data_IF_244936858635
#
_entry.id   IF_244936858635
#
_cell.length_a   1.000
_cell.length_b   1.000
_cell.length_c   1.000
_cell.angle_alpha   90.00
_cell.angle_beta   90.00
_cell.angle_gamma   90.00
#
_symmetry.space_group_name_H-M   'P 1'
#
loop_
_entity.id
_entity.type
_entity.pdbx_description
1 polymer ?
#
# COMPACT_ATOMS: atom_id res chain seq x y z
N UNK A 1 8.16 9.83 -32.59
CA UNK A 1 8.61 8.42 -32.72
C UNK A 1 7.10 7.89 -32.57
N UNK A 2 8.21 6.29 -32.68
CA UNK A 2 6.79 5.09 -31.89
C UNK A 2 7.64 4.50 -31.87
N UNK A 3 6.73 3.55 -30.43
CA UNK A 3 7.20 2.58 -29.40
C UNK A 3 6.98 1.41 -29.05
N UNK A 4 7.42 0.65 -28.90
CA UNK A 4 6.65 -0.86 -28.85
C UNK A 4 7.72 -1.32 -27.36
N UNK A 5 6.88 -1.49 -26.44
CA UNK A 5 7.20 -1.64 -24.65
C UNK A 5 6.66 -3.30 -24.39
N UNK A 6 7.78 -4.05 -24.06
CA UNK A 6 7.79 -5.34 -23.59
C UNK A 6 7.58 -6.22 -25.10
N UNK A 7 8.54 -5.87 -25.75
CA UNK A 7 8.52 -6.60 -27.09
C UNK A 7 9.41 -8.05 -27.18
N UNK A 8 9.68 -8.66 -25.80
CA UNK A 8 10.61 -10.15 -26.41
C UNK A 8 10.98 -10.41 -27.28
N UNK A 9 10.47 -11.38 -28.14
CA UNK A 9 10.63 -11.36 -29.36
C UNK A 9 10.03 -10.79 -30.93
N UNK A 10 9.68 -10.08 -29.78
CA UNK A 10 8.28 -9.39 -31.37
C UNK A 10 9.03 -7.91 -31.57
N UNK A 11 9.87 -8.17 -32.56
CA UNK A 11 10.70 -6.87 -33.17
C UNK A 11 9.23 -6.14 -34.21
N UNK A 12 9.23 -4.99 -34.00
CA UNK A 12 8.20 -4.20 -34.90
C UNK A 12 9.22 -2.85 -35.56
N UNK A 13 9.50 -3.48 -36.84
CA UNK A 13 10.39 -1.93 -37.59
C UNK A 13 9.26 -0.71 -37.61
N UNK A 14 10.62 -0.02 -37.55
CA UNK A 14 9.71 1.50 -37.79
C UNK A 14 9.61 2.30 -35.92
N UNK A 15 9.59 1.33 -35.10
CA UNK A 15 9.64 1.31 -33.86
C UNK A 15 10.86 1.46 -32.69
N UNK A 16 10.86 2.07 -31.98
CA UNK A 16 11.73 2.10 -30.75
C UNK A 16 11.63 0.93 -29.94
N UNK A 17 11.98 -0.54 -29.78
CA UNK A 17 11.71 -1.48 -29.17
C UNK A 17 12.42 -1.40 -27.81
N UNK A 18 12.06 -1.62 -26.89
CA UNK A 18 12.07 -1.59 -25.38
C UNK A 18 11.74 -2.83 -24.27
N UNK A 19 12.60 -3.33 -23.59
CA UNK A 19 11.89 -4.58 -22.68
C UNK A 19 12.71 -4.68 -21.54
N UNK A 20 13.00 -5.02 -20.86
CA UNK A 20 13.39 -5.12 -19.18
C UNK A 20 14.30 -6.18 -19.23
N UNK A 21 14.47 -6.96 -20.21
CA UNK A 21 15.23 -8.34 -20.45
C UNK A 21 16.15 -8.14 -21.48
N UNK A 22 17.19 -7.93 -21.01
CA UNK A 22 18.34 -8.18 -22.05
C UNK A 22 18.99 -9.57 -23.13
N UNK A 23 17.86 -10.54 -22.79
CA UNK A 23 17.17 -11.90 -24.00
C UNK A 23 16.55 -11.21 -24.44
N UNK A 24 16.09 -10.10 -24.84
CA UNK A 24 15.14 -9.61 -25.91
C UNK A 24 15.81 -8.81 -27.19
N UNK A 25 14.82 -8.54 -27.99
CA UNK A 25 15.05 -8.26 -29.23
C UNK A 25 14.98 -6.60 -29.24
N UNK A 26 15.21 -6.27 -28.41
CA UNK A 26 15.31 -4.12 -27.53
C UNK A 26 16.34 -4.13 -28.31
N UNK A 27 15.78 -2.33 -28.81
CA UNK A 27 16.77 -1.71 -29.49
C UNK A 27 17.37 -1.12 -27.96
N UNK A 28 17.08 -1.05 -26.91
CA UNK A 28 17.00 -0.34 -25.17
C UNK A 28 16.47 -1.15 -24.52
N UNK A 29 17.29 -1.24 -23.83
CA UNK A 29 16.75 -2.16 -22.43
C UNK A 29 16.26 -1.31 -21.47
N UNK A 30 15.06 -0.90 -20.66
CA UNK A 30 14.18 -0.29 -20.26
C UNK A 30 13.15 -1.01 -19.46
N UNK A 31 12.99 -0.87 -17.67
CA UNK A 31 11.50 -0.96 -17.54
C UNK A 31 10.37 -0.18 -17.91
N UNK A 32 8.87 -0.97 -18.38
CA UNK A 32 8.30 -0.31 -19.10
C UNK A 32 7.43 0.83 -18.22
N UNK A 33 7.51 1.19 -16.63
CA UNK A 33 7.45 2.17 -15.32
C UNK A 33 8.58 2.92 -15.65
N UNK A 34 9.50 3.23 -16.37
CA UNK A 34 10.86 4.09 -16.17
C UNK A 34 11.69 3.88 -17.41
N UNK A 35 10.78 4.73 -18.61
CA UNK A 35 11.05 5.07 -19.98
C UNK A 35 12.53 6.42 -19.68
N UNK A 36 13.46 6.37 -20.09
CA UNK A 36 14.26 6.76 -20.72
C UNK A 36 14.52 7.98 -21.85
N UNK A 37 13.09 8.11 -21.91
CA UNK A 37 12.51 9.27 -22.77
C UNK A 37 11.67 10.58 -22.54
N UNK A 38 11.66 11.50 -23.27
CA UNK A 38 11.40 12.95 -22.83
C UNK A 38 9.95 12.76 -22.28
N UNK A 39 9.00 13.85 -22.15
CA UNK A 39 7.77 13.87 -22.05
C UNK A 39 6.96 14.73 -23.47
N UNK A 40 6.15 13.85 -23.68
CA UNK A 40 5.69 13.99 -25.02
C UNK A 40 6.45 14.45 -26.43
N UNK A 41 7.63 13.08 -25.86
CA UNK A 41 8.18 12.59 -27.28
C UNK A 41 7.48 11.54 -28.25
N UNK A 42 6.71 10.73 -27.92
CA UNK A 42 6.20 9.61 -28.84
C UNK A 42 4.70 9.80 -29.27
N UNK A 43 4.45 9.35 -30.53
CA UNK A 43 3.35 9.78 -31.03
C UNK A 43 2.76 8.37 -30.93
N UNK A 44 3.07 7.29 -31.05
CA UNK A 44 2.32 5.57 -30.81
C UNK A 44 3.19 4.77 -29.74
N UNK A 45 2.52 4.13 -28.94
CA UNK A 45 2.82 3.20 -28.28
C UNK A 45 2.18 1.78 -28.44
N UNK A 46 2.81 0.52 -29.02
CA UNK A 46 2.58 -0.69 -28.25
C UNK A 46 2.68 -1.11 -27.71
N UNK A 47 1.83 -1.79 -26.27
CA UNK A 47 2.22 -2.67 -25.58
C UNK A 47 1.05 -3.97 -25.45
N UNK A 48 1.78 -5.16 -26.30
CA UNK A 48 1.77 -6.33 -26.46
C UNK A 48 1.72 -7.48 -25.26
N UNK A 49 0.47 -7.80 -25.03
CA UNK A 49 1.16 -8.87 -23.83
C UNK A 49 2.04 -8.64 -22.53
N UNK A 50 1.40 -7.48 -22.28
CA UNK A 50 2.77 -6.69 -20.98
C UNK A 50 2.23 -6.70 -19.66
N UNK A 51 0.92 -5.89 -19.27
CA UNK A 51 0.49 -5.18 -18.45
C UNK A 51 0.33 -6.16 -17.27
N UNK A 52 0.00 -7.14 -17.36
CA UNK A 52 -0.34 -8.66 -16.90
C UNK A 52 0.91 -9.24 -16.07
N UNK A 53 2.33 -8.82 -16.68
CA UNK A 53 3.69 -8.97 -16.28
C UNK A 53 3.92 -8.20 -15.31
N UNK A 54 3.36 -7.27 -15.29
CA UNK A 54 3.58 -5.43 -14.51
C UNK A 54 2.96 -6.24 -12.79
N UNK A 55 1.52 -6.53 -12.42
CA UNK A 55 0.54 -6.51 -11.51
C UNK A 55 0.18 -5.17 -11.61
N UNK A 56 -0.79 -4.77 -10.50
CA UNK A 56 -1.79 -3.80 -10.13
C UNK A 56 -1.13 -2.37 -10.33
N UNK A 57 0.58 -2.35 -9.63
CA UNK A 57 0.59 -1.19 -8.66
C UNK A 57 1.61 -0.48 -9.44
N UNK A 58 2.32 -1.58 -10.31
CA UNK A 58 3.46 -1.39 -11.45
C UNK A 58 2.44 -0.77 -13.02
N UNK A 59 1.84 -1.61 -12.96
CA UNK A 59 0.36 -1.21 -13.94
C UNK A 59 0.32 0.25 -13.91
N UNK A 60 -0.08 0.90 -12.44
CA UNK A 60 -0.36 2.01 -12.82
C UNK A 60 0.58 2.81 -12.89
N UNK A 61 1.66 2.60 -12.48
CA UNK A 61 2.91 3.31 -12.75
C UNK A 61 3.36 3.58 -14.33
N UNK A 62 3.32 2.19 -14.83
CA UNK A 62 3.74 1.87 -16.72
C UNK A 62 2.32 3.29 -17.19
N UNK A 63 1.41 2.54 -16.82
CA UNK A 63 0.16 3.56 -17.68
C UNK A 63 0.44 5.56 -17.70
N UNK A 64 0.73 5.69 -16.49
CA UNK A 64 1.50 6.92 -15.74
C UNK A 64 2.07 7.34 -17.24
N UNK A 65 3.28 6.47 -17.30
CA UNK A 65 4.97 6.19 -18.06
C UNK A 65 4.20 6.65 -19.43
N UNK A 66 3.92 5.90 -20.29
CA UNK A 66 2.81 5.99 -21.20
C UNK A 66 2.71 7.04 -21.75
N UNK A 67 1.88 7.78 -20.65
CA UNK A 67 0.62 8.74 -20.55
C UNK A 67 1.86 10.05 -20.93
N UNK A 68 2.93 9.78 -20.00
CA UNK A 68 3.76 11.02 -19.86
C UNK A 68 4.68 11.27 -21.08
N UNK A 69 4.88 10.15 -21.86
CA UNK A 69 6.00 10.22 -23.16
C UNK A 69 5.13 10.55 -24.26
N UNK A 70 3.93 9.73 -24.12
CA UNK A 70 3.06 10.19 -25.38
C UNK A 70 2.41 12.06 -25.96
N UNK A 71 2.81 12.17 -27.11
CA UNK A 71 2.57 13.69 -27.27
C UNK A 71 0.70 14.14 -26.94
N UNK A 72 0.49 15.10 -27.00
CA UNK A 72 -1.00 15.06 -27.33
C UNK A 72 -1.92 14.60 -28.32
N UNK A 73 -2.88 14.36 -28.49
CA UNK A 73 -3.75 13.02 -29.33
C UNK A 73 -2.68 12.19 -29.66
N UNK A 74 -1.84 11.44 -29.50
CA UNK A 74 -1.24 10.28 -29.48
C UNK A 74 -1.69 8.83 -28.92
N UNK A 75 -1.64 7.89 -29.44
CA UNK A 75 -2.20 6.79 -29.27
C UNK A 75 -1.60 5.55 -28.47
N UNK A 76 -2.09 4.91 -27.39
CA UNK A 76 -1.55 3.64 -26.78
C UNK A 76 -2.65 2.65 -27.34
N UNK A 77 -2.04 1.54 -27.78
CA UNK A 77 -2.46 -0.18 -28.23
C UNK A 77 -1.59 -0.87 -26.88
N UNK A 78 -2.88 -1.24 -26.20
CA UNK A 78 -2.52 -2.01 -25.18
C UNK A 78 -3.51 -3.35 -25.34
N UNK A 79 -2.32 -4.92 -24.85
CA UNK A 79 -2.79 -5.61 -25.03
C UNK A 79 -2.85 -6.94 -23.61
N UNK A 80 -3.98 -7.58 -23.40
CA UNK A 80 -3.71 -8.46 -22.15
C UNK A 80 -4.44 -9.78 -22.68
N UNK A 81 -4.09 -10.34 -21.80
CA UNK A 81 -5.26 -11.73 -21.96
C UNK A 81 -6.54 -11.84 -21.73
N UNK A 82 -7.50 -11.83 -22.16
CA UNK A 82 -8.76 -11.60 -21.93
C UNK A 82 -9.66 -12.84 -21.17
N UNK A 83 -9.77 -12.02 -19.55
CA UNK A 83 -9.77 -12.87 -18.11
C UNK A 83 -11.52 -13.68 -18.18
N UNK A 84 -12.50 -12.76 -19.06
CA UNK A 84 -14.26 -13.64 -18.76
C UNK A 84 -14.06 -14.29 -19.96
N UNK A 85 -13.54 -14.41 -20.96
CA UNK A 85 -13.58 -15.13 -22.29
C UNK A 85 -12.65 -16.42 -21.92
N UNK A 86 -11.19 -16.21 -21.24
CA UNK A 86 -10.93 -17.33 -20.98
C UNK A 86 -11.15 -18.66 -19.50
N UNK A 87 -12.55 -17.89 -18.48
CA UNK A 87 -12.89 -18.39 -17.99
C UNK A 87 -14.33 -18.95 -18.93
N UNK A 88 -14.64 -18.47 -19.75
CA UNK A 88 -15.66 -19.25 -20.47
C UNK A 88 -15.15 -20.41 -21.04
N UNK A 89 -14.05 -20.17 -21.86
CA UNK A 89 -13.13 -21.56 -22.46
C UNK A 89 -13.01 -22.22 -21.39
N UNK A 90 -12.67 -21.94 -20.35
CA UNK A 90 -12.20 -23.33 -19.02
C UNK A 90 -13.58 -24.01 -18.60
N UNK A 91 -14.87 -23.02 -18.36
CA UNK A 91 -15.80 -23.65 -17.92
C UNK A 91 -16.79 -24.54 -18.92
N UNK A 92 -16.60 -24.06 -20.59
CA UNK A 92 -17.30 -24.63 -21.13
C UNK A 92 -15.76 -25.96 -21.84
N UNK A 93 -14.73 -25.83 -21.88
CA UNK A 93 -13.92 -26.91 -22.09
C UNK A 93 -13.95 -28.35 -21.33
N UNK A 94 -12.99 -29.12 -22.62
CA UNK A 94 -12.69 -30.23 -22.20
C UNK A 94 -11.38 -29.88 -21.19
N UNK A 95 -10.69 -31.34 -20.92
CA UNK A 95 -9.14 -31.04 -19.65
C UNK A 95 -7.94 -30.53 -20.43
N UNK A 96 -8.07 -30.41 -22.08
CA UNK A 96 -7.01 -29.45 -22.59
C UNK A 96 -7.60 -28.35 -23.01
N UNK A 97 -8.78 -27.68 -23.41
CA UNK A 97 -8.84 -26.11 -23.14
C UNK A 97 -8.81 -25.69 -21.81
N UNK A 98 -9.26 -26.30 -20.68
CA UNK A 98 -9.05 -26.01 -19.32
C UNK A 98 -7.60 -25.52 -18.65
N UNK A 99 -6.77 -26.76 -19.68
CA UNK A 99 -5.17 -26.66 -19.03
C UNK A 99 -4.53 -25.30 -19.42
N UNK A 100 -4.96 -25.17 -21.24
CA UNK A 100 -4.68 -23.93 -22.16
C UNK A 100 -5.45 -22.56 -21.74
N UNK A 101 -6.65 -22.33 -20.89
CA UNK A 101 -6.78 -21.58 -20.23
C UNK A 101 -6.16 -20.83 -18.98
N UNK A 102 -5.99 -21.95 -18.16
CA UNK A 102 -5.12 -21.61 -17.14
C UNK A 102 -3.80 -21.09 -17.52
N UNK A 103 -2.96 -21.73 -18.39
CA UNK A 103 -1.60 -21.21 -18.70
C UNK A 103 -1.60 -20.37 -19.65
N UNK A 104 -2.66 -20.05 -20.38
CA UNK A 104 -2.97 -18.58 -20.79
C UNK A 104 -3.08 -17.76 -19.51
N UNK A 105 -3.75 -17.18 -18.51
CA UNK A 105 -4.31 -16.49 -17.56
C UNK A 105 -2.66 -15.84 -16.62
N UNK A 106 -2.24 -17.82 -15.86
CA UNK A 106 -0.91 -17.67 -14.94
C UNK A 106 0.21 -17.06 -16.02
N UNK A 107 0.46 -17.46 -17.49
CA UNK A 107 1.03 -17.29 -17.77
C UNK A 107 2.39 -18.35 -17.96
N UNK A 108 3.74 -18.20 -17.91
CA UNK A 108 4.39 -19.96 -17.94
C UNK A 108 5.15 -19.36 -16.91
N UNK A 109 5.93 -20.71 -16.49
CA UNK A 109 7.10 -20.48 -15.17
C UNK A 109 8.31 -20.25 -15.79
N UNK A 110 8.14 -20.00 -16.84
CA UNK A 110 9.75 -19.05 -17.25
C UNK A 110 9.93 -18.05 -16.33
N UNK A 111 10.79 -17.46 -16.13
CA UNK A 111 11.48 -16.52 -15.26
C UNK A 111 11.34 -15.65 -15.66
N UNK A 112 10.41 -14.65 -15.62
CA UNK A 112 9.41 -13.17 -15.67
C UNK A 112 8.59 -13.18 -17.06
N UNK A 113 8.08 -14.67 -16.91
CA UNK A 113 6.74 -15.13 -18.25
C UNK A 113 5.50 -14.86 -17.35
N UNK A 114 6.50 -14.99 -15.92
CA UNK A 114 4.66 -15.43 -15.30
C UNK A 114 3.52 -14.04 -15.34
N UNK A 115 2.40 -13.97 -15.28
CA UNK A 115 1.41 -13.12 -14.67
C UNK A 115 1.16 -13.05 -13.64
N UNK A 116 1.07 -11.51 -13.12
CA UNK A 116 1.55 -10.61 -11.57
C UNK A 116 -0.10 -10.63 -11.53
N UNK A 117 -1.25 -10.31 -12.88
CA UNK A 117 -2.36 -9.79 -12.25
C UNK A 117 -3.20 -9.92 -13.75
N UNK A 118 -4.31 -10.45 -13.95
CA UNK A 118 -5.22 -10.26 -14.90
C UNK A 118 -6.24 -9.17 -14.91
N UNK A 119 -6.38 -8.85 -15.60
CA UNK A 119 -6.79 -7.49 -15.67
C UNK A 119 -8.17 -7.85 -16.55
N UNK A 120 -9.51 -7.51 -15.60
CA UNK A 120 -10.80 -7.45 -15.75
C UNK A 120 -11.20 -5.96 -16.73
N UNK A 121 -11.91 -6.11 -18.35
CA UNK A 121 -12.21 -4.95 -18.94
C UNK A 121 -12.40 -3.98 -17.99
N UNK A 122 -13.65 -3.70 -17.14
CA UNK A 122 -14.24 -3.26 -16.04
C UNK A 122 -13.00 -1.96 -15.31
N UNK A 123 -12.78 -2.95 -15.27
CA UNK A 123 -11.04 -2.34 -14.34
C UNK A 123 -9.70 -1.94 -14.77
N UNK A 124 -9.90 -2.35 -16.09
CA UNK A 124 -8.44 -1.99 -17.42
C UNK A 124 -8.77 -0.93 -17.43
N UNK A 125 -10.47 -0.68 -18.02
CA UNK A 125 -11.20 0.96 -18.48
C UNK A 125 -11.36 1.74 -17.25
N UNK A 126 -10.94 1.65 -16.03
CA UNK A 126 -11.28 2.38 -14.90
C UNK A 126 -9.67 2.70 -14.35
N UNK A 127 -8.14 1.54 -14.90
CA UNK A 127 -7.42 2.16 -14.59
C UNK A 127 -6.60 2.86 -15.44
N UNK A 128 -7.36 2.99 -16.97
CA UNK A 128 -6.29 3.77 -17.58
C UNK A 128 -7.15 5.42 -18.13
N UNK A 129 -8.69 5.32 -17.34
CA UNK A 129 -9.49 6.76 -17.16
C UNK A 129 -8.80 7.08 -16.24
N UNK A 130 -8.13 6.58 -14.94
CA UNK A 130 -7.07 7.08 -14.18
C UNK A 130 -6.18 7.62 -14.32
N UNK A 131 -5.51 7.29 -15.40
CA UNK A 131 -4.03 7.31 -16.08
C UNK A 131 -4.45 8.85 -16.65
N UNK A 132 -5.50 9.12 -17.12
CA UNK A 132 -6.02 10.26 -18.34
C UNK A 132 -6.32 9.89 -19.23
N UNK A 133 -6.21 8.59 -20.04
CA UNK A 133 -6.41 8.36 -21.08
C UNK A 133 -8.30 8.31 -21.83
N UNK A 134 -8.03 8.42 -22.78
CA UNK A 134 -9.96 8.14 -23.33
C UNK A 134 -9.79 6.76 -24.01
N UNK A 135 -10.64 6.38 -23.88
CA UNK A 135 -10.80 4.97 -24.80
C UNK A 135 -11.71 4.94 -25.85
N UNK A 136 -10.80 5.09 -26.89
CA UNK A 136 -11.48 4.90 -28.36
C UNK A 136 -12.45 3.67 -28.93
N UNK A 137 -11.60 2.69 -28.22
CA UNK A 137 -12.11 1.41 -28.96
C UNK A 137 -11.54 0.24 -28.11
N UNK A 138 -12.57 -1.01 -27.80
CA UNK A 138 -11.78 -2.29 -27.47
C UNK A 138 -12.22 -3.23 -28.09
N UNK A 139 -11.38 -4.39 -28.27
CA UNK A 139 -11.81 -5.50 -29.32
C UNK A 139 -11.31 -7.24 -28.46
N UNK A 140 -11.99 -8.02 -28.79
CA UNK A 140 -11.41 -9.30 -27.97
C UNK A 140 -11.49 -9.59 -29.64
N UNK A 141 -10.06 -10.65 -29.42
CA UNK A 141 -9.54 -11.74 -30.87
C UNK A 141 -8.58 -12.84 -29.65
N UNK A 142 -8.01 -13.54 -30.57
CA UNK A 142 -8.02 -14.92 -31.04
C UNK A 142 -6.59 -14.39 -30.97
N UNK A 143 -5.38 -14.33 -29.65
CA UNK A 143 -4.22 -14.42 -30.22
C UNK A 143 -3.41 -15.50 -31.03
N UNK A 144 -3.76 -16.88 -30.17
CA UNK A 144 -3.85 -17.61 -30.87
C UNK A 144 -4.80 -18.83 -30.50
N UNK A 145 -4.71 -19.97 -30.60
CA UNK A 145 -5.98 -20.83 -30.23
C UNK A 145 -5.92 -21.29 -28.94
N UNK A 146 -7.57 -21.21 -28.59
CA UNK A 146 -7.72 -20.70 -27.20
C UNK A 146 -7.40 -19.74 -26.60
N UNK A 147 -6.23 -19.01 -26.73
CA UNK A 147 -5.88 -17.90 -26.05
C UNK A 147 -6.61 -16.77 -26.22
N UNK A 148 -7.51 -16.12 -25.75
CA UNK A 148 -8.40 -14.79 -25.99
C UNK A 148 -7.31 -13.59 -25.17
N UNK A 149 -7.84 -13.09 -26.07
CA UNK A 149 -6.60 -11.39 -25.74
C UNK A 149 -7.93 -9.86 -25.99
N UNK A 150 -7.77 -9.69 -25.12
CA UNK A 150 -8.40 -7.59 -24.76
C UNK A 150 -7.29 -7.00 -25.50
N UNK A 151 -7.69 -6.13 -26.84
CA UNK A 151 -7.00 -5.16 -26.66
C UNK A 151 -7.81 -3.59 -26.74
N UNK A 152 -6.94 -2.49 -25.92
CA UNK A 152 -7.90 -0.92 -25.68
C UNK A 152 -6.83 -0.23 -26.64
N UNK A 153 -7.59 0.47 -27.61
CA UNK A 153 -7.15 1.73 -28.12
C UNK A 153 -7.26 2.65 -27.50
N UNK A 154 -6.56 3.33 -26.77
CA UNK A 154 -6.58 5.20 -26.34
C UNK A 154 -6.19 6.12 -26.66
N UNK A 155 -6.34 7.05 -26.14
CA UNK A 155 -5.79 8.45 -26.92
C UNK A 155 -5.61 9.00 -25.64
N UNK A 156 -4.44 9.89 -25.77
CA UNK A 156 -4.26 11.00 -24.77
C UNK A 156 -5.05 12.53 -25.28
N UNK A 157 -6.03 12.63 -24.50
CA UNK A 157 -6.43 13.73 -24.75
C UNK A 157 -6.21 15.03 -24.96
N UNK A 158 -6.56 16.06 -25.11
CA UNK A 158 -5.70 17.76 -25.41
C UNK A 158 -6.02 18.98 -23.93
N UNK A 159 -7.15 18.33 -22.94
CA UNK A 159 -6.83 18.75 -21.65
C UNK A 159 -6.54 17.71 -21.01
N UNK A 160 -5.50 17.84 -19.96
CA UNK A 160 -4.84 17.11 -19.15
C UNK A 160 -3.63 17.32 -18.46
N UNK A 161 -3.92 18.82 -18.50
CA UNK A 161 -2.77 19.03 -17.51
C UNK A 161 -2.37 18.40 -15.75
N UNK A 162 -3.43 18.03 -15.14
CA UNK A 162 -3.46 17.56 -14.26
C UNK A 162 -3.38 16.22 -14.22
N UNK A 163 -3.76 15.27 -15.68
CA UNK A 163 -2.86 13.94 -15.27
C UNK A 163 -1.38 13.94 -16.06
N UNK A 164 -1.13 15.09 -16.73
CA UNK A 164 0.58 15.21 -17.62
C UNK A 164 1.81 15.56 -15.40
N UNK A 165 1.25 16.24 -15.10
CA UNK A 165 1.35 16.50 -13.29
C UNK A 165 1.49 15.48 -12.95
N UNK A 166 0.64 14.41 -12.44
CA UNK A 166 0.69 13.25 -12.06
C UNK A 166 1.46 12.27 -12.48
N UNK A 167 1.57 12.18 -14.11
CA UNK A 167 2.52 11.46 -14.74
C UNK A 167 3.66 11.52 -14.38
N UNK A 168 4.25 12.77 -14.80
CA UNK A 168 5.48 13.36 -14.28
C UNK A 168 5.83 13.04 -12.64
N UNK A 169 5.00 13.38 -11.61
CA UNK A 169 5.12 12.56 -10.18
C UNK A 169 5.54 11.57 -10.25
N UNK A 170 4.62 10.45 -10.66
CA UNK A 170 5.25 9.30 -11.46
C UNK A 170 6.22 8.83 -11.44
N UNK A 171 6.65 9.72 -12.32
CA UNK A 171 8.22 9.36 -13.00
C UNK A 171 9.29 9.50 -12.08
N UNK A 172 8.86 10.70 -11.64
CA UNK A 172 10.01 11.56 -10.50
C UNK A 172 10.23 10.79 -9.23
N UNK A 173 8.58 10.10 -8.35
CA UNK A 173 9.18 9.02 -7.29
C UNK A 173 9.78 7.59 -7.69
N UNK A 174 9.36 6.78 -9.00
CA UNK A 174 10.54 6.19 -9.58
C UNK A 174 11.62 6.42 -9.19
N UNK A 175 12.21 7.30 -9.69
CA UNK A 175 13.59 7.61 -10.03
C UNK A 175 14.52 8.29 -8.65
N UNK A 176 13.32 8.39 -7.40
CA UNK A 176 13.91 8.37 -6.31
C UNK A 176 13.36 7.39 -5.15
N UNK A 177 13.29 6.08 -6.01
CA UNK A 177 13.07 4.69 -5.61
C UNK A 177 12.46 4.91 -4.24
N UNK A 178 11.00 5.68 -4.26
CA UNK A 178 9.58 5.68 -3.32
C UNK A 178 8.88 4.50 -3.18
N UNK A 179 8.29 3.99 -4.19
CA UNK A 179 7.58 3.78 -4.39
C UNK A 179 7.97 2.21 -4.14
N UNK A 180 7.11 1.37 -3.42
CA UNK A 180 7.19 -0.05 -2.32
C UNK A 180 6.86 -0.99 -2.84
N UNK A 181 6.91 -1.30 -3.87
CA UNK A 181 6.54 -2.40 -5.47
C UNK A 181 6.32 -3.30 -4.82
N UNK A 182 7.26 -3.97 -3.68
CA UNK A 182 7.27 -5.02 -3.10
C UNK A 182 6.62 -5.41 -1.77
N UNK A 183 5.51 -4.38 -1.41
CA UNK A 183 4.79 -4.51 -0.37
C UNK A 183 3.26 -3.67 -0.76
N UNK A 184 2.36 -4.49 -0.82
CA UNK A 184 1.13 -4.39 -0.87
C UNK A 184 0.60 -3.41 -0.12
N UNK A 185 0.58 -3.56 1.07
CA UNK A 185 -0.29 -2.18 1.74
C UNK A 185 0.94 -0.64 1.57
N UNK A 186 1.61 -0.83 1.49
CA UNK A 186 2.44 0.24 1.26
C UNK A 186 1.61 1.14 -0.12
N UNK A 187 2.38 0.37 -1.06
CA UNK A 187 2.07 1.13 -2.19
C UNK A 187 0.17 1.56 -2.01
N UNK A 188 -0.71 0.18 -1.40
CA UNK A 188 -2.35 1.04 -1.49
C UNK A 188 -2.07 2.25 -1.08
N UNK A 189 -1.94 2.71 0.48
CA UNK A 189 -0.99 3.64 0.82
C UNK A 189 -1.05 4.89 -0.07
N UNK A 190 0.19 4.64 -0.64
CA UNK A 190 1.12 5.48 -1.27
C UNK A 190 0.43 6.12 -2.63
N UNK A 191 -0.65 5.14 -3.36
CA UNK A 191 -1.75 5.47 -4.31
C UNK A 191 -2.66 6.17 -4.10
N UNK A 192 -3.39 5.91 -2.76
CA UNK A 192 -3.99 6.83 -1.66
C UNK A 192 -3.90 8.37 -1.69
N UNK A 193 -3.11 8.41 -1.48
CA UNK A 193 -2.26 9.80 -1.22
C UNK A 193 -1.95 10.51 -2.73
N UNK A 194 -1.84 9.27 -3.48
CA UNK A 194 -1.52 10.35 -5.02
C UNK A 194 -2.91 10.70 -5.20
N UNK A 195 -3.56 9.86 -5.16
CA UNK A 195 -5.29 10.44 -5.87
C UNK A 195 -6.01 11.60 -5.27
N UNK A 196 -5.38 11.85 -3.60
CA UNK A 196 -5.97 13.09 -2.66
C UNK A 196 -4.99 14.43 -3.02
N UNK A 197 -3.87 14.21 -3.59
CA UNK A 197 -2.95 14.85 -3.97
C UNK A 197 -3.20 15.81 -5.60
N UNK A 198 -3.51 14.94 -6.96
CA UNK A 198 -4.29 14.74 -7.34
C UNK A 198 -5.33 15.41 -7.56
N UNK A 199 -6.61 14.92 -6.63
CA UNK A 199 -7.41 16.07 -6.17
C UNK A 199 -6.98 17.58 -5.62
N UNK A 200 -6.13 17.51 -4.94
CA UNK A 200 -5.03 18.87 -4.64
C UNK A 200 -4.26 19.65 -5.77
N UNK A 201 -4.90 19.31 -6.82
CA UNK A 201 -3.77 19.58 -7.60
C UNK A 201 -3.84 21.21 -7.82
N UNK A 202 -4.92 21.60 -7.75
CA UNK A 202 -5.70 23.67 -7.54
C UNK A 202 -5.89 24.03 -6.51
N UNK A 203 -5.42 23.61 -5.18
CA UNK A 203 -5.78 23.71 -3.56
C UNK A 203 -4.37 24.64 -3.97
N UNK A 204 -4.76 25.35 -2.45
CA UNK A 204 -3.84 25.98 -1.55
C UNK A 204 -2.60 25.31 -1.47
N UNK A 205 -1.39 25.64 -1.61
CA UNK A 205 -0.16 24.46 -0.99
C UNK A 205 0.37 24.80 0.51
N UNK A 206 -0.90 25.15 1.15
CA UNK A 206 -0.78 25.29 2.73
C UNK A 206 -1.54 24.25 2.98
N UNK A 207 -3.06 24.20 2.55
CA UNK A 207 -3.75 23.17 2.76
C UNK A 207 -3.48 21.81 2.08
N UNK A 208 -2.80 21.81 0.88
CA UNK A 208 -1.98 20.41 1.02
C UNK A 208 -1.09 19.78 1.21
N UNK A 209 0.13 21.08 1.87
CA UNK A 209 0.95 20.40 2.76
C UNK A 209 0.70 19.49 4.06
N UNK A 210 -0.87 19.82 4.25
CA UNK A 210 -1.52 18.71 5.44
C UNK A 210 -1.26 17.38 4.74
N UNK A 211 -1.17 16.85 3.86
CA UNK A 211 -1.21 15.32 3.08
C UNK A 211 0.45 15.02 3.80
N UNK A 212 1.09 15.96 4.35
CA UNK A 212 2.60 15.15 4.53
C UNK A 212 2.76 14.74 5.86
N UNK A 213 1.29 14.73 6.29
CA UNK A 213 1.52 12.96 7.27
C UNK A 213 1.56 11.74 7.08
N UNK A 214 0.69 11.47 5.57
CA UNK A 214 0.43 10.28 5.29
C UNK A 214 2.21 9.71 4.83
N UNK A 215 2.82 10.70 3.42
CA UNK A 215 4.25 11.00 3.63
C UNK A 215 4.81 12.39 3.42
N UNK A 216 5.80 12.12 3.78
CA UNK A 216 6.43 13.49 3.37
C UNK A 216 7.28 13.64 2.30
N UNK A 217 8.35 12.31 1.99
CA UNK A 217 8.51 12.16 0.80
C UNK A 217 7.95 11.97 -0.72
N UNK A 218 6.70 11.68 -0.73
CA UNK A 218 5.83 11.88 -1.62
C UNK A 218 5.27 13.32 -1.58
N UNK A 219 5.24 13.77 -1.04
CA UNK A 219 4.40 15.61 -1.10
C UNK A 219 5.93 16.52 -1.04
N UNK A 220 7.38 16.15 -0.51
CA UNK A 220 8.10 16.92 -1.33
C UNK A 220 8.36 16.84 -2.74
N UNK A 221 8.13 15.73 -3.32
CA UNK A 221 8.29 15.65 -5.21
C UNK A 221 6.91 16.47 -5.31
N UNK A 222 5.94 16.42 -5.13
CA UNK A 222 4.80 17.00 -5.42
C UNK A 222 5.30 18.11 -5.50
N UNK A 223 5.51 18.85 -4.33
CA UNK A 223 5.99 20.79 -4.27
C UNK A 223 7.16 21.16 -5.43
N UNK A 224 8.17 19.76 -5.46
CA UNK A 224 9.14 20.04 -6.61
C UNK A 224 8.67 20.26 -7.68
N UNK A 225 7.65 19.43 -8.18
CA UNK A 225 7.37 19.78 -9.44
C UNK A 225 6.12 21.46 -9.80
N UNK A 226 5.96 21.76 -8.43
CA UNK A 226 4.68 23.15 -8.40
C UNK A 226 6.35 24.14 -8.26
N UNK A 227 7.62 24.09 -8.28
CA UNK A 227 8.82 24.93 -7.72
C UNK A 227 8.67 25.96 -8.77
N UNK A 228 8.53 27.20 -8.45
CA UNK A 228 8.35 28.19 -9.46
C UNK A 228 6.81 28.64 -10.49
N UNK A 229 6.02 27.55 -10.29
CA UNK A 229 4.94 27.59 -10.57
C UNK A 229 3.98 28.45 -9.54
N UNK A 230 3.71 27.87 -8.32
CA UNK A 230 3.24 28.89 -6.99
C UNK A 230 3.91 29.08 -5.93
N UNK A 231 3.67 29.88 -5.83
CA UNK A 231 4.89 31.04 -5.04
C UNK A 231 5.31 30.53 -3.36
N UNK A 232 4.43 29.16 -2.83
CA UNK A 232 4.76 28.89 -1.76
C UNK A 232 5.10 27.27 -1.96
N UNK A 233 5.49 26.91 -3.12
CA UNK A 233 5.92 25.99 -3.43
C UNK A 233 7.07 25.56 -2.77
N UNK A 234 8.25 26.55 -3.40
CA UNK A 234 9.71 25.70 -2.76
C UNK A 234 9.60 25.95 -1.03
N UNK A 235 8.55 26.64 -0.48
CA UNK A 235 8.49 27.19 0.81
C UNK A 235 7.80 25.06 1.43
N UNK A 236 6.97 25.12 0.92
CA UNK A 236 6.48 23.70 1.36
C UNK A 236 7.65 22.57 0.72
N UNK A 237 8.24 22.41 0.06
CA UNK A 237 8.97 21.57 -0.47
C UNK A 237 10.16 21.29 0.20
N UNK A 238 10.85 22.68 1.05
CA UNK A 238 11.52 22.82 1.64
C UNK A 238 11.05 22.08 3.04
N UNK A 239 10.09 22.28 3.49
CA UNK A 239 9.48 21.88 5.22
C UNK A 239 9.30 20.41 4.70
N UNK A 240 9.07 19.92 3.16
CA UNK A 240 8.58 18.19 3.17
C UNK A 240 9.70 17.35 3.56
N UNK A 241 11.00 18.61 2.48
CA UNK A 241 12.01 17.46 2.65
C UNK A 241 12.57 17.21 4.39
N UNK A 242 12.52 18.74 5.50
CA UNK A 242 13.00 18.26 6.82
C UNK A 242 12.19 17.46 7.31
N UNK A 243 10.92 17.36 7.52
CA UNK A 243 9.78 16.48 7.60
C UNK A 243 10.34 14.69 7.36
N UNK A 244 10.98 14.35 6.05
CA UNK A 244 11.12 13.43 5.72
C UNK A 244 12.35 12.58 5.86
N UNK A 245 13.11 13.78 6.21
CA UNK A 245 14.88 13.86 6.72
C UNK A 245 15.01 13.62 8.23
N UNK A 246 13.65 13.92 9.03
CA UNK A 246 13.28 13.70 10.47
C UNK A 246 12.52 12.47 10.60
N UNK A 247 12.24 11.33 9.69
CA UNK A 247 11.44 10.60 9.62
C UNK A 247 9.87 10.48 10.11
N UNK A 248 9.80 11.34 9.85
CA UNK A 248 8.18 12.03 10.47
C UNK A 248 7.02 10.82 10.86
N UNK A 249 7.32 10.02 9.40
CA UNK A 249 5.83 9.16 9.86
C UNK A 249 6.49 7.96 10.52
N UNK A 250 7.40 7.81 10.91
CA UNK A 250 7.96 6.93 12.31
C UNK A 250 7.24 7.95 13.54
N UNK A 251 7.70 9.26 13.53
CA UNK A 251 7.56 9.91 14.91
C UNK A 251 5.60 9.85 15.03
N UNK A 252 5.30 10.03 13.77
CA UNK A 252 3.55 9.86 13.69
C UNK A 252 3.79 8.37 14.39
N UNK A 253 4.12 7.25 14.05
CA UNK A 253 3.86 6.10 14.84
C UNK A 253 4.21 5.75 16.37
N UNK A 254 5.09 6.72 16.49
CA UNK A 254 5.57 7.14 17.78
C UNK A 254 4.67 7.97 18.66
N UNK A 255 4.21 8.76 18.53
CA UNK A 255 2.87 9.53 19.13
C UNK A 255 1.54 8.65 19.32
N UNK A 256 1.19 7.95 18.10
CA UNK A 256 0.43 7.00 18.21
C UNK A 256 0.55 6.03 19.20
N UNK A 257 1.63 5.36 19.08
CA UNK A 257 2.13 4.42 20.40
C UNK A 257 1.81 4.70 21.74
N UNK A 258 1.86 6.38 21.75
CA UNK A 258 1.90 7.12 23.28
C UNK A 258 0.55 7.30 23.40
N UNK A 259 -0.32 7.18 23.09
CA UNK A 259 -1.75 7.39 23.58
C UNK A 259 -1.82 6.06 24.27
N UNK A 260 -2.44 6.41 25.29
CA UNK A 260 -3.34 5.20 26.50
C UNK A 260 -4.08 3.72 25.53
N UNK A 261 -3.48 2.88 25.22
CA UNK A 261 -3.70 1.55 24.27
C UNK A 261 -5.32 1.12 25.17
N UNK A 262 -5.90 1.85 26.52
CA UNK A 262 -7.23 1.71 27.07
C UNK A 262 -8.02 2.72 26.58
N UNK A 263 -7.56 3.95 25.73
CA UNK A 263 -7.92 5.49 25.83
C UNK A 263 -9.06 4.96 24.95
N UNK A 264 -9.36 4.50 24.15
CA UNK A 264 -10.25 4.51 23.31
C UNK A 264 -10.32 3.46 21.87
N UNK A 265 -10.82 3.79 20.53
CA UNK A 265 -10.73 3.34 19.30
C UNK A 265 -9.59 3.84 18.66
N UNK A 266 -9.20 2.90 17.64
CA UNK A 266 -7.77 3.01 16.59
C UNK A 266 -8.43 4.32 16.13
N UNK A 267 -9.18 4.37 15.58
CA UNK A 267 -9.70 5.41 14.51
C UNK A 267 -9.83 7.25 15.24
N UNK A 268 -10.16 7.03 16.43
CA UNK A 268 -9.61 8.41 17.52
C UNK A 268 -8.47 8.31 17.75
N UNK A 269 -8.11 7.28 18.10
CA UNK A 269 -6.03 7.68 18.07
C UNK A 269 -5.41 7.43 17.05
N UNK A 270 -5.37 7.28 16.08
CA UNK A 270 -4.90 7.14 14.33
C UNK A 270 -5.83 9.38 14.23
N UNK A 271 -6.87 9.47 14.68
CA UNK A 271 -7.37 10.95 13.62
C UNK A 271 -6.52 11.78 14.82
N UNK A 272 -6.38 11.39 16.08
CA UNK A 272 -6.03 12.45 17.11
C UNK A 272 -4.26 13.07 16.86
N UNK A 273 -3.58 11.72 16.49
CA UNK A 273 -2.08 11.52 15.64
C UNK A 273 -1.90 12.22 14.12
N UNK A 274 -2.98 11.89 13.61
CA UNK A 274 -2.87 13.13 12.38
C UNK A 274 -3.30 14.42 12.69
N UNK A 275 -4.01 14.92 13.43
CA UNK A 275 -4.23 16.15 13.76
C UNK A 275 -2.95 16.87 14.52
N UNK A 276 -2.37 16.12 15.37
CA UNK A 276 -1.13 16.89 15.81
C UNK A 276 0.06 16.62 15.29
N UNK A 277 -0.05 15.56 14.03
CA UNK A 277 1.34 16.02 13.15
C UNK A 277 0.37 17.02 12.33
N UNK A 278 -0.48 17.31 11.97
CA UNK A 278 -1.22 18.85 10.67
C UNK A 278 -0.77 19.82 11.57
N UNK A 279 -1.17 20.15 12.57
CA UNK A 279 -0.39 21.26 13.77
C UNK A 279 0.99 21.56 13.78
N UNK A 280 1.82 20.32 13.79
CA UNK A 280 3.25 20.63 13.56
C UNK A 280 3.77 20.99 11.93
N UNK A 281 3.06 20.89 11.26
CA UNK A 281 2.82 20.82 9.51
C UNK A 281 2.41 22.65 9.68
N UNK A 282 1.44 22.84 10.34
CA UNK A 282 1.12 24.23 9.91
C UNK A 282 2.08 25.63 10.87
N UNK A 283 2.36 24.80 12.14
CA UNK A 283 3.34 25.46 13.19
C UNK A 283 4.98 26.08 11.92
N UNK A 284 5.21 24.71 11.58
CA UNK A 284 6.56 25.49 10.74
C UNK A 284 6.43 26.11 9.57
N UNK A 285 4.76 26.04 8.55
CA UNK A 285 4.08 26.96 7.71
C UNK A 285 3.96 28.51 7.91
N UNK A 286 3.83 28.65 9.60
CA UNK A 286 4.24 29.61 10.17
C UNK A 286 5.19 30.41 10.42
N UNK A 287 6.42 29.71 10.36
CA UNK A 287 7.51 29.92 10.71
C UNK A 287 8.13 29.31 12.16
N UNK A 288 7.47 28.69 13.01
CA UNK A 288 7.64 28.41 14.01
C UNK A 288 8.82 27.11 14.09
N UNK A 289 9.62 27.67 14.85
CA UNK A 289 10.62 26.64 15.22
C UNK A 289 10.56 25.17 15.87
N UNK A 290 9.85 24.16 15.39
CA UNK A 290 9.63 23.26 15.75
C UNK A 290 10.57 22.22 15.99
N UNK A 291 11.05 21.48 17.28
CA UNK A 291 11.78 20.30 17.64
C UNK A 291 11.09 18.81 16.66
N UNK A 292 11.63 18.68 15.23
CA UNK A 292 11.24 17.00 15.02
C UNK A 292 12.39 16.05 15.55
N UNK A 293 11.26 15.10 16.29
CA UNK A 293 12.22 14.08 16.87
C UNK A 293 12.48 13.09 16.14
N UNK A 294 13.82 12.73 16.05
CA UNK A 294 13.96 11.61 15.36
C UNK A 294 13.76 10.33 15.91
N UNK A 295 12.66 9.36 15.09
CA UNK A 295 12.32 8.43 15.40
C UNK A 295 13.55 6.65 14.87
N UNK A 296 13.48 6.24 15.91
CA UNK A 296 14.68 5.06 15.26
C UNK A 296 13.07 4.14 15.54
N UNK A 297 13.88 2.93 14.42
CA UNK A 297 12.66 1.81 13.96
C UNK A 297 12.57 1.73 12.65
N UNK A 298 12.05 0.26 12.20
CA UNK A 298 11.90 0.26 10.86
C UNK A 298 10.77 1.22 9.99
N UNK A 299 11.26 1.60 8.75
CA UNK A 299 10.35 2.46 7.63
C UNK A 299 9.42 2.35 7.64
N UNK A 300 8.64 3.42 7.90
CA UNK A 300 7.14 3.32 7.59
C UNK A 300 6.91 4.23 6.49
N UNK A 301 6.66 3.83 5.43
CA UNK A 301 6.54 4.77 3.67
C UNK A 301 5.29 5.37 3.99
N UNK A 302 4.29 5.32 4.09
CA UNK A 302 2.92 5.62 4.69
C UNK A 302 2.30 5.24 5.60
N UNK A 303 1.85 6.58 6.49
CA UNK A 303 1.35 6.65 8.07
C UNK A 303 -0.15 6.48 7.29
N UNK A 304 -0.04 4.92 6.66
CA UNK A 304 -2.08 4.43 6.44
C UNK A 304 -2.39 3.42 7.71
N UNK A 305 -4.22 3.56 8.13
CA UNK A 305 -4.14 2.35 8.34
C UNK A 305 -3.93 0.98 8.58
N UNK A 306 -4.02 0.39 7.20
CA UNK A 306 -3.96 -0.81 6.63
C UNK A 306 -2.15 -1.70 6.93
N UNK A 307 -1.34 -0.44 6.86
CA UNK A 307 -0.20 -0.96 6.68
C UNK A 307 -0.02 -1.00 8.80
N UNK A 308 -0.01 0.24 9.09
CA UNK A 308 -0.16 0.43 10.66
C UNK A 308 -0.97 -1.50 11.13
N UNK A 309 -2.09 -1.40 10.84
CA UNK A 309 -2.80 -3.00 11.32
C UNK A 309 -1.85 -4.21 11.01
N UNK A 310 -1.30 -3.88 9.46
CA UNK A 310 -0.16 -5.68 9.45
C UNK A 310 1.30 -5.36 10.50
N UNK A 311 1.32 -3.96 10.41
CA UNK A 311 2.68 -3.89 11.24
C UNK A 311 2.61 -5.05 13.28
N UNK A 312 1.23 -4.35 13.50
CA UNK A 312 0.55 -4.76 14.67
C UNK A 312 0.32 -6.36 14.41
N UNK A 313 -0.04 -7.00 13.57
CA UNK A 313 -0.25 -8.37 13.16
C UNK A 313 0.63 -9.10 13.17
N UNK A 314 2.09 -8.93 12.41
CA UNK A 314 3.30 -9.14 12.48
C UNK A 314 3.62 -9.15 14.14
N UNK A 315 3.28 -8.28 15.10
CA UNK A 315 3.66 -8.71 16.28
C UNK A 315 3.06 -9.08 17.30
N UNK A 316 1.82 -9.37 17.19
CA UNK A 316 0.84 -10.19 17.78
C UNK A 316 1.71 -11.74 17.10
N UNK A 317 1.64 -12.22 15.88
CA UNK A 317 2.21 -13.37 15.45
C UNK A 317 3.18 -13.93 16.04
N UNK A 318 4.30 -12.85 16.11
CA UNK A 318 5.53 -12.95 16.91
C UNK A 318 5.13 -13.33 18.48
N UNK A 319 4.64 -12.64 19.41
CA UNK A 319 4.18 -12.61 20.32
C UNK A 319 3.57 -14.52 20.86
N UNK A 320 2.25 -14.89 19.64
CA UNK A 320 1.87 -16.14 19.69
C UNK A 320 3.23 -17.14 19.77
N UNK A 321 4.15 -16.79 18.93
CA UNK A 321 4.72 -17.90 19.06
C UNK A 321 5.88 -17.87 20.16
N UNK A 322 6.07 -16.60 20.92
CA UNK A 322 6.90 -16.27 22.31
C UNK A 322 5.95 -16.99 23.03
N UNK A 323 4.75 -16.68 23.35
CA UNK A 323 4.10 -17.72 23.88
C UNK A 323 3.42 -19.05 24.27
N UNK A 324 3.74 -19.62 22.77
CA UNK A 324 3.73 -21.34 22.57
C UNK A 324 4.85 -22.08 23.42
N UNK A 325 6.19 -21.20 23.61
CA UNK A 325 7.24 -21.41 24.13
C UNK A 325 7.61 -21.21 25.35
N UNK A 326 6.83 -20.52 25.83
CA UNK A 326 6.60 -20.23 27.51
C UNK A 326 7.20 -18.90 27.67
N UNK A 327 7.87 -17.92 26.80
CA UNK A 327 8.42 -17.14 26.67
C UNK A 327 7.60 -16.20 27.01
N UNK A 328 7.18 -15.87 28.28
CA UNK A 328 5.96 -14.95 28.73
C UNK A 328 6.22 -13.42 28.45
N UNK A 329 7.45 -13.96 29.03
CA UNK A 329 7.91 -11.72 28.96
C UNK A 329 8.13 -11.20 27.91
N UNK A 330 8.22 -11.79 27.28
CA UNK A 330 8.69 -11.94 25.34
C UNK A 330 7.31 -11.57 24.84
N UNK A 331 6.43 -12.62 24.93
CA UNK A 331 4.69 -12.54 24.31
C UNK A 331 4.35 -11.37 25.35
N UNK A 332 4.23 -11.02 26.60
CA UNK A 332 3.79 -9.76 26.67
C UNK A 332 4.42 -8.35 26.11
N UNK A 333 5.49 -8.50 25.84
CA UNK A 333 6.00 -7.49 24.72
C UNK A 333 5.81 -6.91 23.42
N UNK A 334 5.62 -8.08 22.89
CA UNK A 334 5.20 -8.52 21.64
C UNK A 334 3.57 -8.20 21.43
N UNK A 335 3.00 -8.87 22.46
CA UNK A 335 1.61 -8.21 22.31
C UNK A 335 1.26 -6.69 23.17
N UNK A 336 1.57 -6.09 23.79
CA UNK A 336 1.58 -5.08 24.26
C UNK A 336 2.25 -3.56 23.56
N UNK A 337 2.90 -4.07 22.16
CA UNK A 337 3.74 -3.17 21.09
C UNK A 337 2.36 -3.26 20.17
N UNK A 338 1.72 -4.47 19.88
CA UNK A 338 0.99 -4.70 18.82
C UNK A 338 -0.09 -3.92 19.62
N UNK A 339 -0.81 -3.84 20.39
CA UNK A 339 -2.25 -2.94 20.84
C UNK A 339 -1.84 -1.34 20.60
N UNK A 340 -0.64 -1.21 20.95
CA UNK A 340 -0.12 0.36 20.49
C UNK A 340 -0.30 0.75 19.48
N UNK A 341 0.29 0.16 18.62
CA UNK A 341 0.17 0.17 16.95
C UNK A 341 -1.19 0.23 16.53
N UNK A 342 -2.30 -0.67 16.68
CA UNK A 342 -3.33 -0.86 16.53
C UNK A 342 -4.26 -1.51 17.31
N UNK A 343 -4.72 -0.90 18.13
CA UNK A 343 -5.46 -0.96 19.62
C UNK A 343 -7.16 -2.01 19.17
N UNK A 344 -7.54 -1.76 18.28
CA UNK A 344 -9.10 -2.74 17.99
C UNK A 344 -8.88 -4.45 17.97
N UNK A 345 -7.58 -4.73 17.42
CA UNK A 345 -7.53 -6.22 17.76
C UNK A 345 -7.77 -7.01 19.14
N UNK A 346 -8.40 -7.50 19.87
CA UNK A 346 -9.18 -8.05 20.45
C UNK A 346 -8.00 -9.03 21.01
N UNK A 347 -7.48 -9.90 20.38
CA UNK A 347 -6.60 -11.04 20.33
C UNK A 347 -5.09 -10.94 21.06
N UNK A 348 -4.66 -9.39 21.00
CA UNK A 348 -2.94 -9.30 21.76
C UNK A 348 -3.85 -9.61 23.39
N UNK A 349 -5.02 -8.59 23.32
CA UNK A 349 -5.43 -8.22 24.66
C UNK A 349 -5.71 -9.33 25.85
N UNK A 350 -6.14 -10.30 24.65
CA UNK A 350 -7.20 -11.47 25.59
C UNK A 350 -5.77 -12.89 25.97
N UNK A 351 -4.61 -13.00 25.05
CA UNK A 351 -3.44 -13.66 25.17
C UNK A 351 -2.57 -12.62 26.38
N UNK A 352 -2.82 -11.55 26.21
CA UNK A 352 -1.86 -10.83 27.60
C UNK A 352 -2.58 -11.12 29.25
N UNK A 353 -4.09 -11.06 29.09
CA UNK A 353 -5.16 -11.75 29.99
C UNK A 353 -4.92 -13.16 30.16
N UNK A 354 -4.27 -13.83 29.44
CA UNK A 354 -3.75 -14.95 29.91
C UNK A 354 -2.99 -15.77 30.39
N UNK A 355 -1.41 -14.54 30.06
CA UNK A 355 -0.35 -14.88 30.80
C UNK A 355 -0.46 -14.17 32.00
N UNK A 356 -1.18 -13.07 32.15
CA UNK A 356 -1.31 -12.55 33.66
C UNK A 356 -2.21 -12.97 34.52
N UNK A 357 -2.93 -13.66 34.40
CA UNK A 357 -3.27 -14.69 34.71
C UNK A 357 -2.85 -16.07 35.62
N UNK A 358 -1.83 -16.36 34.56
CA UNK A 358 -0.89 -17.50 34.72
C UNK A 358 0.15 -17.15 36.01
N UNK A 359 0.12 -15.91 35.83
CA UNK A 359 1.83 -15.03 36.59
C UNK A 359 0.70 -14.52 38.05
N UNK A 360 -0.51 -15.17 38.53
CA UNK A 360 -1.35 -14.44 39.24
C UNK A 360 -1.52 -12.89 39.60
N UNK A 361 -1.72 -12.61 38.33
CA UNK A 361 -2.13 -10.46 38.36
C UNK A 361 -3.56 -10.48 38.25
N UNK A 362 -4.07 -10.62 39.48
CA UNK A 362 -5.60 -11.05 38.40
C UNK A 362 -6.25 -9.56 37.90
N UNK A 363 -5.96 -8.60 38.86
CA UNK A 363 -6.31 -6.76 38.36
C UNK A 363 -5.93 -6.56 36.82
N UNK A 364 -4.50 -6.78 36.44
CA UNK A 364 -4.04 -6.84 34.81
C UNK A 364 -4.66 -7.93 33.89
N UNK A 365 -5.26 -9.02 34.39
CA UNK A 365 -5.63 -10.00 33.65
C UNK A 365 -7.20 -9.79 33.57
N UNK A 366 -7.73 -9.34 34.18
CA UNK A 366 -8.86 -8.86 34.61
C UNK A 366 -9.42 -7.43 33.27
N UNK A 367 -8.56 -6.30 33.50
CA UNK A 367 -8.59 -5.27 32.40
C UNK A 367 -8.55 -5.92 31.07
N UNK A 368 -7.21 -6.32 31.01
CA UNK A 368 -6.84 -6.81 29.78
C UNK A 368 -8.10 -7.92 28.81
N UNK A 369 -9.02 -8.29 29.91
CA UNK A 369 -10.09 -9.39 29.32
C UNK A 369 -11.12 -8.26 29.10
N UNK A 370 -11.70 -7.32 29.50
CA UNK A 370 -12.43 -5.93 29.36
C UNK A 370 -11.86 -5.22 28.32
N UNK A 371 -10.82 -5.10 27.78
CA UNK A 371 -10.18 -4.24 26.71
C UNK A 371 -10.38 -5.15 25.61
N UNK A 372 -10.18 -6.78 25.64
CA UNK A 372 -10.55 -7.51 24.59
C UNK A 372 -11.97 -8.02 24.20
N UNK A 373 -12.97 -7.82 25.16
CA UNK A 373 -14.23 -7.75 25.07
C UNK A 373 -14.82 -6.51 23.94
N UNK A 374 -14.03 -5.15 24.90
CA UNK A 374 -14.49 -3.91 24.13
C UNK A 374 -14.04 -3.71 22.81
N UNK A 375 -13.16 -4.15 22.02
CA UNK A 375 -12.66 -4.87 20.77
C UNK A 375 -12.83 -5.61 19.82
N UNK A 376 -13.86 -6.50 20.89
CA UNK A 376 -14.35 -7.73 20.11
C UNK A 376 -15.64 -7.26 19.88
N UNK A 377 -17.00 -6.23 20.71
CA UNK A 377 -17.28 -5.74 20.61
C UNK A 377 -17.88 -5.07 19.38
N UNK A 378 -16.84 -4.29 18.98
CA UNK A 378 -16.78 -3.47 18.01
C UNK A 378 -16.13 -4.19 16.61
N UNK A 379 -15.66 -5.22 16.58
CA UNK A 379 -15.46 -6.19 15.49
C UNK A 379 -16.88 -7.02 14.57
N UNK A 380 -16.62 -7.08 13.29
CA UNK A 380 -17.70 -8.06 12.50
C UNK A 380 -18.79 -9.07 13.48
N UNK A 381 -19.90 -8.68 13.28
CA UNK A 381 -20.74 -9.82 13.86
C UNK A 381 -20.37 -11.24 13.91
N UNK A 382 -19.69 -11.83 12.75
CA UNK A 382 -19.21 -13.33 12.84
C UNK A 382 -18.20 -13.52 13.77
N UNK A 383 -17.18 -12.39 13.59
CA UNK A 383 -16.01 -12.65 14.76
C UNK A 383 -16.72 -12.63 16.02
N UNK A 384 -17.33 -11.40 16.50
CA UNK A 384 -17.78 -11.05 17.85
C UNK A 384 -18.70 -12.57 18.05
N UNK A 385 -19.50 -13.37 17.51
CA UNK A 385 -20.08 -14.15 17.91
C UNK A 385 -19.48 -15.68 17.86
N UNK A 386 -18.17 -15.99 17.41
CA UNK A 386 -17.70 -16.56 17.69
C UNK A 386 -16.51 -16.77 18.89
N UNK A 387 -16.31 -16.01 19.25
CA UNK A 387 -15.12 -15.79 20.30
C UNK A 387 -15.82 -15.47 21.48
N UNK A 388 -17.00 -14.43 22.08
CA UNK A 388 -17.39 -13.46 23.08
C UNK A 388 -17.85 -14.70 24.35
N UNK A 389 -18.04 -15.56 23.79
CA UNK A 389 -18.70 -16.52 24.96
C UNK A 389 -17.38 -17.15 25.43
N UNK A 390 -16.54 -17.66 25.30
CA UNK A 390 -14.99 -18.25 25.59
C UNK A 390 -14.46 -17.34 26.04
N UNK A 391 -14.40 -15.64 25.60
CA UNK A 391 -13.80 -15.14 26.22
C UNK A 391 -14.25 -14.69 27.56
N UNK A 392 -15.69 -14.49 27.37
CA UNK A 392 -16.35 -14.32 28.86
C UNK A 392 -16.22 -15.15 30.17
N UNK A 393 -16.50 -16.87 29.32
CA UNK A 393 -16.37 -17.68 30.29
C UNK A 393 -14.82 -17.62 30.75
N UNK A 394 -14.30 -17.27 30.15
CA UNK A 394 -12.49 -17.43 30.97
C UNK A 394 -11.99 -16.35 31.47
N UNK A 395 -12.91 -15.32 31.52
CA UNK A 395 -12.49 -13.90 32.70
C UNK A 395 -13.22 -14.61 33.77
N UNK A 396 -14.58 -14.40 33.68
CA UNK A 396 -15.68 -15.18 35.02
C UNK A 396 -14.68 -16.12 36.03
N UNK A 397 -14.09 -16.90 35.07
CA UNK A 397 -12.87 -17.99 36.40
C UNK A 397 -12.15 -17.37 36.60
N UNK A 398 -11.68 -15.77 36.48
CA UNK A 398 -10.80 -15.00 37.71
C UNK A 398 -11.03 -14.93 39.25
N UNK A 399 -10.51 -15.53 39.86
CA UNK A 399 -10.71 -14.73 41.03
C UNK A 399 -9.76 -14.44 41.74
N UNK A 400 -10.24 -12.95 42.50
CA UNK A 400 -9.22 -12.47 43.47
C UNK A 400 -9.17 -13.39 44.55
N UNK A 401 -7.55 -13.84 44.83
CA UNK A 401 -7.25 -14.35 45.80
C UNK A 401 -6.51 -13.95 46.83
N UNK A 402 -6.95 -13.91 48.03
CA UNK A 402 -6.68 -12.57 49.09
C UNK A 402 -4.99 -12.73 48.94
N UNK A 403 -4.46 -11.59 49.39
CA UNK A 403 -2.92 -11.41 49.74
C UNK A 403 -2.35 -12.58 50.65
N UNK A 404 -1.74 -12.81 50.25
CA UNK A 404 -1.02 -13.90 51.21
C UNK A 404 -0.49 -13.80 52.22
N UNK A 405 -1.35 -13.53 53.42
CA UNK A 405 -0.28 -13.30 54.79
C UNK A 405 0.93 -13.79 54.46
N UNK A 406 2.02 -13.24 55.13
CA UNK A 406 3.47 -13.84 55.03
C UNK A 406 3.55 -14.97 56.00
N UNK A 407 4.17 -15.99 55.46
CA UNK A 407 4.16 -17.55 55.65
C UNK A 407 5.44 -17.32 56.50
N UNK A 408 5.16 -16.96 57.81
CA UNK A 408 5.61 -18.21 59.04
C UNK A 408 7.45 -18.31 58.84
N UNK A 409 8.08 -17.45 59.56
CA UNK A 409 9.32 -17.65 60.19
C UNK A 409 9.30 -19.73 60.21
N UNK A 410 10.46 -20.24 59.87
CA UNK A 410 10.56 -21.57 60.28
C UNK A 410 10.67 -21.80 61.71
N UNK A 411 10.45 -22.84 62.11
CA UNK A 411 10.82 -23.30 63.32
C UNK A 411 12.01 -24.24 63.18
N UNK A 412 12.74 -23.96 63.65
CA UNK A 412 13.90 -24.86 63.72
C UNK A 412 14.65 -25.02 65.47
N UNK A 413 13.87 -25.32 66.23
CA UNK A 413 14.33 -26.30 67.43
C UNK A 413 14.00 -27.82 67.79
#
# INVERSE_FOLDING_TARGET
>A
MKLNIGCGYTYLKGYLNVDASGDSLADAIMEAHDLCLDSASVDEITASQLVEHLGFFKGKYFLAECFRVLRPGGTLLLETPHLERSFEIFLAGDRTAREDALTWLYGAETTNMQHRFCFPLELLQDLVAEAGFALVHHESFLYQDNRPSLRLILRKPANREQHEFMAELRKRLVMQEIPSFEDELAMAGQEELLTCLSDAFRRDAAETMGLAVYSAEIVREFFALKDGVDADAGKCQAIAARLAESRFQEALLAMLKSHPAGGGRQKDAYRGTLREGIAIISGLLAGINVRLARADGEPVPVFSVPLLKSLADKLFARGLKEFHRAEYGEALASFGESVRIFRDNPFPWWNSARILGLRRGAEGARLNYEMALAALDASPSEVKHAHQEALMAEMNGIHPREPVAAMGKERSA
#
